data_IF_125984172225
#
_entry.id   IF_125984172225
#
_cell.length_a   1.000
_cell.length_b   1.000
_cell.length_c   1.000
_cell.angle_alpha   90.00
_cell.angle_beta   90.00
_cell.angle_gamma   90.00
#
_symmetry.space_group_name_H-M   'P 1'
#
loop_
_entity.id
_entity.type
_entity.pdbx_description
1 polymer ?
#
# COMPACT_ATOMS: atom_id res chain seq x y z
N UNK A 1 -28.04 -36.37 56.17
CA UNK A 1 -28.63 -35.09 56.28
C UNK A 1 -28.70 -34.78 54.69
N UNK A 2 -30.07 -34.41 54.36
CA UNK A 2 -31.03 -34.33 53.29
C UNK A 2 -30.28 -32.81 52.74
N UNK A 3 -30.03 -32.42 51.30
CA UNK A 3 -30.42 -30.90 50.83
C UNK A 3 -30.94 -31.78 49.33
N UNK A 4 -32.62 -31.16 49.26
CA UNK A 4 -32.95 -31.58 48.32
C UNK A 4 -32.50 -30.98 46.62
N UNK A 5 -32.02 -31.14 45.77
CA UNK A 5 -32.17 -30.75 44.45
C UNK A 5 -33.79 -30.08 43.85
N UNK A 6 -33.81 -28.91 44.33
CA UNK A 6 -35.48 -28.14 43.46
C UNK A 6 -35.11 -28.36 41.66
N UNK A 7 -35.71 -28.98 40.89
CA UNK A 7 -35.72 -28.85 39.40
C UNK A 7 -36.87 -28.07 39.19
N UNK A 8 -36.17 -26.82 38.68
CA UNK A 8 -37.48 -25.84 37.45
C UNK A 8 -37.57 -26.46 36.04
N UNK A 9 -38.58 -27.10 36.30
CA UNK A 9 -39.09 -27.44 34.57
C UNK A 9 -39.51 -26.41 33.52
N UNK A 10 -39.19 -25.78 32.74
CA UNK A 10 -40.15 -24.63 31.86
C UNK A 10 -40.67 -25.16 30.62
N UNK A 11 -41.56 -25.26 30.86
CA UNK A 11 -42.57 -25.66 29.18
C UNK A 11 -42.73 -24.27 28.50
N UNK A 12 -41.95 -24.84 27.64
CA UNK A 12 -42.34 -23.93 26.23
C UNK A 12 -43.13 -24.88 25.16
N UNK A 13 -44.19 -23.74 24.95
CA UNK A 13 -45.16 -24.02 24.38
C UNK A 13 -44.94 -23.92 23.12
N UNK A 14 -44.52 -25.03 22.09
CA UNK A 14 -44.40 -25.13 20.47
C UNK A 14 -46.55 -24.49 19.80
N UNK A 15 -46.48 -23.24 19.62
CA UNK A 15 -47.04 -22.84 18.65
C UNK A 15 -46.45 -23.04 17.61
N UNK A 16 -47.34 -24.30 16.53
CA UNK A 16 -47.09 -24.18 15.19
C UNK A 16 -48.00 -23.54 13.95
N UNK A 17 -47.21 -22.56 13.73
CA UNK A 17 -47.33 -21.34 12.51
C UNK A 17 -47.08 -22.37 11.08
N UNK A 18 -48.22 -22.94 10.65
CA UNK A 18 -47.54 -23.47 9.28
C UNK A 18 -47.88 -22.76 8.31
N UNK A 19 -46.52 -22.02 8.07
CA UNK A 19 -46.74 -21.29 6.63
C UNK A 19 -46.73 -21.89 5.07
N UNK A 20 -47.55 -22.01 4.37
CA UNK A 20 -48.10 -21.88 3.30
C UNK A 20 -47.03 -21.63 2.71
N UNK A 21 -46.09 -22.24 2.02
CA UNK A 21 -45.02 -22.46 1.15
C UNK A 21 -45.86 -21.85 -0.37
N UNK A 22 -46.19 -20.62 -0.81
CA UNK A 22 -46.23 -20.25 -2.12
C UNK A 22 -44.89 -20.35 -2.46
N UNK A 23 -45.30 -21.38 -3.96
CA UNK A 23 -44.29 -21.95 -4.91
C UNK A 23 -43.88 -20.79 -5.79
N UNK A 24 -42.68 -20.27 -5.09
CA UNK A 24 -42.09 -19.49 -6.25
C UNK A 24 -40.57 -20.23 -6.91
N UNK A 25 -41.08 -20.64 -8.31
CA UNK A 25 -40.25 -20.90 -9.04
C UNK A 25 -38.52 -19.90 -8.59
N UNK A 26 -37.47 -20.27 -8.40
CA UNK A 26 -36.48 -19.63 -8.38
C UNK A 26 -36.38 -18.53 -9.62
N UNK A 27 -35.53 -17.64 -9.98
CA UNK A 27 -35.79 -16.86 -11.30
C UNK A 27 -34.77 -17.37 -11.54
N UNK A 28 -34.41 -17.98 -13.25
CA UNK A 28 -33.25 -18.44 -14.23
C UNK A 28 -32.68 -17.63 -13.80
N UNK A 29 -31.43 -17.97 -14.03
CA UNK A 29 -30.15 -17.41 -13.68
C UNK A 29 -29.36 -17.54 -15.22
N UNK A 30 -30.68 -15.83 -15.35
CA UNK A 30 -30.12 -15.54 -16.50
C UNK A 30 -28.28 -15.22 -16.41
N UNK A 31 -27.29 -15.82 -17.60
CA UNK A 31 -26.32 -15.00 -17.77
C UNK A 31 -26.34 -13.76 -18.13
N UNK A 32 -25.85 -12.93 -17.01
CA UNK A 32 -25.72 -11.37 -17.80
C UNK A 32 -25.20 -11.35 -19.17
N UNK A 33 -26.40 -10.84 -19.91
CA UNK A 33 -25.90 -10.85 -21.32
C UNK A 33 -24.76 -9.46 -20.82
N UNK A 34 -23.11 -9.57 -21.93
CA UNK A 34 -22.23 -8.97 -21.93
C UNK A 34 -23.15 -7.31 -21.90
N UNK A 35 -23.01 -6.40 -21.28
CA UNK A 35 -23.44 -5.12 -21.04
C UNK A 35 -23.14 -4.90 -22.76
N UNK A 36 -24.23 -4.32 -23.89
CA UNK A 36 -24.55 -4.23 -24.40
C UNK A 36 -23.63 -2.29 -24.75
N UNK A 37 -22.63 -1.60 -25.04
CA UNK A 37 -22.09 -0.52 -25.03
C UNK A 37 -23.26 -0.08 -25.38
N UNK A 38 -23.59 1.21 -23.60
CA UNK A 38 -24.46 1.97 -24.05
C UNK A 38 -24.37 2.70 -25.13
N UNK A 39 -23.33 3.31 -25.72
CA UNK A 39 -22.78 4.06 -27.01
C UNK A 39 -23.06 2.71 -28.61
N UNK A 40 -23.21 1.68 -28.41
CA UNK A 40 -22.97 1.22 -29.60
C UNK A 40 -23.59 2.22 -30.54
N UNK A 41 -24.89 2.21 -30.48
CA UNK A 41 -26.23 2.89 -31.76
C UNK A 41 -26.48 4.34 -31.45
N UNK A 42 -24.94 5.08 -30.70
CA UNK A 42 -25.16 6.91 -30.63
C UNK A 42 -24.41 6.97 -31.74
N UNK A 43 -25.26 7.74 -32.52
CA UNK A 43 -24.31 8.29 -33.99
C UNK A 43 -23.40 8.87 -33.82
N UNK A 44 -23.19 10.18 -32.63
CA UNK A 44 -22.68 11.43 -32.15
C UNK A 44 -21.01 10.31 -31.09
N UNK A 45 -21.49 9.09 -30.95
CA UNK A 45 -20.17 8.60 -30.02
C UNK A 45 -18.82 9.16 -30.70
N UNK A 46 -17.97 9.27 -29.90
CA UNK A 46 -16.77 9.59 -30.55
C UNK A 46 -16.73 10.83 -31.43
N UNK A 47 -17.80 12.14 -31.33
CA UNK A 47 -17.92 13.22 -32.30
C UNK A 47 -17.41 14.36 -30.99
N UNK A 48 -16.90 15.49 -31.49
CA UNK A 48 -16.51 16.43 -30.28
C UNK A 48 -17.98 16.81 -30.21
N UNK A 49 -18.72 17.13 -29.12
CA UNK A 49 -19.78 17.96 -29.50
C UNK A 49 -20.03 19.55 -29.00
N UNK A 50 -18.90 19.54 -28.42
CA UNK A 50 -18.59 20.88 -27.94
C UNK A 50 -17.30 21.88 -28.11
N UNK A 51 -17.43 22.83 -28.90
CA UNK A 51 -16.18 23.60 -29.16
C UNK A 51 -15.29 23.33 -28.18
N UNK A 52 -13.96 23.37 -27.91
CA UNK A 52 -12.90 22.98 -27.39
C UNK A 52 -12.79 24.50 -26.70
N UNK A 53 -12.61 24.68 -25.07
CA UNK A 53 -13.05 25.51 -24.51
C UNK A 53 -11.58 26.30 -24.81
N UNK A 54 -11.84 27.98 -24.59
CA UNK A 54 -10.76 28.21 -24.99
C UNK A 54 -9.99 28.02 -23.92
N UNK A 55 -8.56 28.28 -24.31
CA UNK A 55 -7.28 27.59 -22.98
C UNK A 55 -7.68 28.64 -22.06
N UNK A 56 -7.42 28.27 -20.92
CA UNK A 56 -8.01 28.92 -19.35
C UNK A 56 -6.63 30.10 -19.69
N UNK A 57 -6.64 30.93 -19.07
CA UNK A 57 -5.90 31.98 -18.87
C UNK A 57 -4.58 31.28 -18.07
N UNK A 58 -3.72 32.08 -18.31
CA UNK A 58 -1.91 31.59 -18.25
C UNK A 58 -1.92 31.12 -16.82
N UNK A 59 -3.00 31.21 -15.80
CA UNK A 59 -3.19 31.04 -13.93
C UNK A 59 -3.68 30.06 -13.85
N UNK A 60 -4.34 29.00 -14.25
CA UNK A 60 -5.05 28.32 -14.32
C UNK A 60 -4.80 26.89 -13.95
N UNK A 61 -3.69 26.43 -13.99
CA UNK A 61 -3.14 25.34 -13.97
C UNK A 61 -3.70 23.95 -15.09
N UNK A 62 -4.76 24.65 -15.58
CA UNK A 62 -5.26 23.66 -17.07
C UNK A 62 -4.14 22.77 -16.88
N UNK A 63 -4.39 21.64 -17.53
CA UNK A 63 -3.87 21.16 -18.93
C UNK A 63 -3.92 21.89 -20.14
N UNK A 64 -2.91 22.28 -20.89
CA UNK A 64 -2.89 22.14 -21.66
C UNK A 64 -3.30 21.50 -23.41
N UNK A 65 -4.70 21.32 -22.83
CA UNK A 65 -5.24 20.17 -24.15
C UNK A 65 -5.22 20.87 -25.01
N UNK A 66 -4.32 20.51 -26.04
CA UNK A 66 -3.98 20.32 -27.28
C UNK A 66 -3.72 19.43 -27.70
N UNK A 67 -6.01 19.15 -28.05
CA UNK A 67 -5.89 17.62 -28.87
C UNK A 67 -5.46 17.49 -30.23
N UNK A 68 -4.40 16.57 -30.60
CA UNK A 68 -3.60 16.82 -31.57
C UNK A 68 -4.79 16.96 -32.88
N UNK A 69 -4.56 17.82 -33.35
CA UNK A 69 -5.58 18.26 -34.70
C UNK A 69 -7.47 18.00 -34.18
N UNK A 70 -7.64 19.56 -33.91
CA UNK A 70 -9.15 19.72 -34.11
C UNK A 70 -9.54 19.08 -35.41
N UNK A 71 -8.92 18.35 -36.31
CA UNK A 71 -9.77 18.30 -37.52
C UNK A 71 -10.17 16.61 -37.46
N UNK A 72 -9.95 15.78 -36.63
CA UNK A 72 -10.11 14.97 -36.62
C UNK A 72 -12.03 14.31 -36.32
N UNK A 73 -12.65 14.61 -37.25
CA UNK A 73 -14.15 14.84 -36.98
C UNK A 73 -14.34 13.37 -37.13
N UNK A 74 -13.83 12.08 -37.30
CA UNK A 74 -13.71 11.07 -37.28
C UNK A 74 -14.47 10.47 -36.22
N UNK A 75 -15.57 9.74 -36.27
CA UNK A 75 -15.77 8.32 -35.02
C UNK A 75 -14.63 8.11 -34.17
N UNK A 76 -14.47 8.26 -32.92
CA UNK A 76 -13.55 7.72 -31.77
C UNK A 76 -13.20 6.34 -31.90
N UNK A 77 -12.49 6.06 -32.18
CA UNK A 77 -11.75 4.61 -32.13
C UNK A 77 -10.37 4.56 -30.97
N UNK A 78 -11.08 3.89 -29.85
CA UNK A 78 -10.52 3.59 -28.90
C UNK A 78 -8.97 2.62 -29.04
N UNK A 79 -9.23 1.78 -30.33
CA UNK A 79 -8.02 0.76 -30.13
C UNK A 79 -7.32 1.39 -30.84
N UNK A 80 -7.20 2.72 -31.78
CA UNK A 80 -6.52 3.51 -32.61
C UNK A 80 -5.78 4.70 -31.50
N UNK A 81 -6.57 4.96 -30.44
CA UNK A 81 -6.12 5.80 -29.54
C UNK A 81 -4.60 6.60 -29.31
N UNK A 82 -4.08 7.47 -28.71
CA UNK A 82 -2.76 7.62 -28.63
C UNK A 82 -2.60 8.54 -27.28
N UNK A 83 -2.26 8.40 -26.46
CA UNK A 83 -2.29 9.63 -25.29
C UNK A 83 -1.44 10.44 -26.27
N UNK A 84 -1.55 11.98 -25.73
CA UNK A 84 -1.39 12.78 -25.81
C UNK A 84 -0.17 13.41 -25.11
N UNK A 85 0.85 14.11 -25.28
CA UNK A 85 2.04 14.56 -24.69
C UNK A 85 1.89 14.59 -23.68
N UNK A 86 1.23 15.41 -22.83
CA UNK A 86 0.57 15.84 -21.09
C UNK A 86 1.14 14.39 -20.65
N UNK A 87 0.84 12.92 -21.37
CA UNK A 87 1.41 12.33 -20.37
C UNK A 87 3.07 11.71 -20.35
N UNK A 88 3.86 12.44 -21.38
CA UNK A 88 5.12 12.07 -21.52
C UNK A 88 5.79 13.21 -20.17
N UNK A 89 6.47 12.00 -19.49
CA UNK A 89 7.45 13.00 -18.69
C UNK A 89 8.38 14.27 -19.65
N UNK A 90 8.65 15.51 -19.08
CA UNK A 90 9.75 16.27 -19.84
C UNK A 90 11.02 15.70 -19.83
N UNK A 91 11.33 16.18 -20.88
CA UNK A 91 13.01 15.34 -21.43
C UNK A 91 13.90 16.03 -20.27
N UNK A 92 13.98 16.48 -19.40
CA UNK A 92 14.81 16.99 -17.90
C UNK A 92 13.98 16.46 -16.62
N UNK A 93 13.22 15.66 -17.20
CA UNK A 93 12.80 15.46 -15.46
C UNK A 93 13.32 14.42 -14.64
N UNK A 94 13.12 14.35 -13.42
CA UNK A 94 14.09 13.72 -12.59
C UNK A 94 14.18 12.96 -11.68
N UNK A 95 14.48 11.84 -11.19
CA UNK A 95 13.80 11.03 -10.57
C UNK A 95 14.10 12.00 -9.17
N UNK A 96 12.75 12.19 -8.18
CA UNK A 96 12.95 12.77 -7.11
C UNK A 96 12.63 12.50 -5.66
N UNK A 97 12.13 11.45 -5.86
CA UNK A 97 11.77 10.19 -4.73
C UNK A 97 13.31 9.66 -4.62
N UNK A 98 14.18 9.63 -3.27
CA UNK A 98 15.09 9.47 -3.03
C UNK A 98 15.12 8.02 -2.83
N UNK A 99 13.80 7.33 -2.27
CA UNK A 99 13.54 5.89 -2.07
C UNK A 99 14.08 5.13 -3.69
N UNK A 100 12.99 6.05 -4.45
CA UNK A 100 13.39 5.46 -5.77
C UNK A 100 14.60 5.13 -6.22
N UNK A 101 15.39 6.32 -6.18
CA UNK A 101 16.43 6.64 -6.90
C UNK A 101 17.60 5.81 -6.25
N UNK A 102 17.49 6.32 -4.69
CA UNK A 102 18.19 4.63 -3.99
C UNK A 102 18.18 3.35 -5.21
N UNK A 103 16.82 2.91 -4.66
CA UNK A 103 16.80 1.50 -5.42
C UNK A 103 17.22 1.37 -6.98
N UNK A 104 17.16 2.39 -7.74
CA UNK A 104 17.15 2.46 -9.41
C UNK A 104 19.55 1.86 -9.00
N UNK A 105 19.40 3.05 -8.03
CA UNK A 105 21.17 2.67 -7.86
C UNK A 105 21.90 1.43 -7.39
N UNK A 106 20.67 0.43 -6.98
CA UNK A 106 21.25 -0.65 -6.36
C UNK A 106 21.54 -0.43 -4.60
N UNK A 107 21.46 0.70 -4.30
CA UNK A 107 21.26 0.82 -2.69
C UNK A 107 20.24 0.42 -1.65
N UNK A 108 20.87 -0.23 -0.54
CA UNK A 108 19.65 -0.95 0.02
C UNK A 108 18.50 0.40 0.75
N UNK A 109 17.12 0.45 1.24
CA UNK A 109 16.62 0.94 1.55
C UNK A 109 15.92 0.46 2.86
N UNK A 110 15.19 0.79 3.96
CA UNK A 110 14.88 0.60 4.86
C UNK A 110 13.18 1.20 5.14
N UNK A 111 12.23 0.71 5.48
CA UNK A 111 11.05 1.79 5.85
C UNK A 111 10.64 1.22 7.78
N UNK A 112 10.55 2.05 8.26
CA UNK A 112 10.45 2.03 9.54
C UNK A 112 8.74 1.88 9.66
N UNK A 113 8.32 0.75 10.37
CA UNK A 113 6.97 0.31 10.57
C UNK A 113 5.91 1.38 11.10
N UNK A 114 5.20 1.94 11.08
CA UNK A 114 4.36 2.51 11.92
C UNK A 114 3.10 2.00 12.16
N UNK A 115 3.21 0.85 13.12
CA UNK A 115 2.68 0.09 13.32
C UNK A 115 0.73 0.66 13.80
N UNK A 116 0.27 1.11 15.12
CA UNK A 116 -0.29 1.32 16.25
C UNK A 116 -1.05 2.47 16.27
N UNK A 117 0.55 3.60 15.74
CA UNK A 117 0.58 4.90 16.38
C UNK A 117 -0.15 6.14 15.65
N UNK A 118 -1.24 6.79 16.14
CA UNK A 118 -2.04 7.47 14.69
C UNK A 118 -2.06 8.94 15.02
N UNK A 119 -1.18 9.08 15.68
CA UNK A 119 -0.93 10.68 16.10
C UNK A 119 0.55 11.38 15.27
N UNK A 120 0.41 12.19 14.96
CA UNK A 120 1.32 13.14 14.05
C UNK A 120 2.91 13.20 14.40
N UNK A 121 2.82 13.40 15.93
CA UNK A 121 4.50 13.64 16.45
C UNK A 121 5.12 11.97 16.77
N UNK A 122 4.73 11.22 16.73
CA UNK A 122 5.51 9.89 16.38
C UNK A 122 5.55 9.54 14.68
N UNK A 123 4.61 9.98 14.34
CA UNK A 123 5.07 9.59 12.56
C UNK A 123 5.87 10.43 12.35
N UNK A 124 6.22 11.90 12.46
CA UNK A 124 7.09 13.13 12.65
C UNK A 124 8.81 12.14 13.13
N UNK A 125 8.65 11.99 14.32
CA UNK A 125 9.87 11.37 14.98
C UNK A 125 10.21 10.27 14.53
N UNK A 126 9.91 9.00 13.91
CA UNK A 126 10.11 8.35 13.13
C UNK A 126 10.85 8.71 11.69
N UNK A 127 10.24 9.57 10.80
CA UNK A 127 10.29 10.16 9.71
C UNK A 127 11.70 11.05 9.40
N UNK A 128 11.91 10.94 10.34
CA UNK A 128 13.59 12.26 10.74
C UNK A 128 14.48 10.96 11.82
N UNK A 129 14.15 9.63 12.35
CA UNK A 129 15.11 8.81 12.64
C UNK A 129 16.00 8.54 11.84
N UNK A 130 16.28 8.19 10.34
CA UNK A 130 17.16 7.61 9.23
C UNK A 130 16.66 6.55 9.00
N UNK A 131 15.03 6.51 8.88
CA UNK A 131 14.40 5.50 7.67
C UNK A 131 14.91 6.21 6.31
N UNK A 132 14.51 5.61 5.32
CA UNK A 132 14.26 5.91 3.72
C UNK A 132 13.00 6.63 3.44
N UNK A 133 12.06 5.38 4.58
CA UNK A 133 10.49 5.50 3.85
C UNK A 133 9.78 5.18 5.73
N UNK A 134 8.37 5.58 5.67
CA UNK A 134 7.74 5.32 6.71
C UNK A 134 7.13 4.47 6.48
N UNK A 135 6.96 3.03 6.87
CA UNK A 135 5.91 1.92 5.83
C UNK A 135 4.71 2.04 6.91
N UNK A 136 3.56 2.77 6.95
CA UNK A 136 2.42 3.11 7.51
C UNK A 136 1.53 1.84 7.34
N UNK A 137 1.52 1.02 8.52
CA UNK A 137 0.35 -0.08 7.85
C UNK A 137 -1.10 0.26 8.28
N UNK A 138 -1.92 -0.60 7.52
CA UNK A 138 -3.26 -0.36 7.28
C UNK A 138 -3.98 -1.61 6.89
N UNK A 139 -2.79 -2.88 6.61
CA UNK A 139 -3.77 -3.97 6.52
C UNK A 139 -4.41 -4.71 8.23
N UNK A 140 -3.22 -4.63 8.91
CA UNK A 140 -3.76 -5.32 10.17
C UNK A 140 -4.06 -4.28 11.22
N UNK A 141 -4.63 -2.58 11.31
CA UNK A 141 -5.10 -2.11 11.99
C UNK A 141 -6.14 -1.77 11.63
N UNK A 142 -6.79 -0.66 12.72
CA UNK A 142 -8.25 -0.15 12.30
C UNK A 142 -7.82 1.30 12.12
N UNK A 143 -6.83 1.86 11.31
CA UNK A 143 -6.68 3.12 11.05
C UNK A 143 -7.23 3.69 9.79
N UNK A 144 -8.06 4.75 9.61
CA UNK A 144 -8.81 5.15 8.93
C UNK A 144 -7.96 6.04 8.03
N UNK A 145 -7.90 6.59 6.49
CA UNK A 145 -7.44 7.17 5.65
C UNK A 145 -7.05 8.74 6.32
N UNK A 146 -7.99 9.39 7.01
CA UNK A 146 -7.72 11.10 7.27
C UNK A 146 -6.45 10.93 8.72
N UNK A 147 -6.84 10.23 9.09
CA UNK A 147 -5.92 9.74 10.06
C UNK A 147 -4.06 9.66 9.65
N UNK A 148 -4.07 8.89 8.46
CA UNK A 148 -3.11 9.03 7.16
C UNK A 148 -2.46 9.91 7.16
N UNK A 149 -3.42 10.64 6.14
CA UNK A 149 -3.15 12.05 5.90
C UNK A 149 -2.73 13.68 6.80
N UNK A 150 -3.87 13.31 7.84
CA UNK A 150 -2.81 14.42 8.60
C UNK A 150 -1.56 13.81 9.30
N UNK A 151 -1.34 12.95 10.03
CA UNK A 151 -0.11 12.16 9.96
C UNK A 151 1.08 12.77 8.99
N UNK A 152 0.97 12.52 7.77
CA UNK A 152 1.92 12.50 6.80
C UNK A 152 2.34 14.18 6.51
N UNK A 153 1.03 15.04 6.39
CA UNK A 153 0.95 16.50 6.12
C UNK A 153 1.22 17.29 7.11
N UNK A 154 1.68 16.59 8.51
CA UNK A 154 1.91 17.18 9.59
C UNK A 154 3.81 17.21 9.53
N UNK A 155 4.17 16.16 8.70
CA UNK A 155 5.71 16.66 8.14
C UNK A 155 6.10 15.91 7.04
N UNK A 156 5.77 16.91 6.25
CA UNK A 156 6.10 16.79 4.29
C UNK A 156 7.31 17.02 4.09
N UNK A 157 8.41 17.12 4.39
CA UNK A 157 9.87 17.49 4.22
C UNK A 157 10.73 16.44 5.62
N UNK A 158 10.02 15.48 5.88
CA UNK A 158 10.86 14.34 6.68
C UNK A 158 11.81 14.23 5.94
N UNK A 159 12.80 13.40 6.19
CA UNK A 159 13.84 12.91 5.95
C UNK A 159 13.34 11.20 5.17
N UNK A 160 12.84 10.48 5.62
CA UNK A 160 11.69 9.57 5.03
C UNK A 160 10.12 10.01 3.91
N UNK A 161 10.11 9.40 3.19
CA UNK A 161 9.14 9.42 2.53
C UNK A 161 7.75 8.84 3.12
N UNK A 162 6.75 9.19 2.82
CA UNK A 162 5.41 8.60 3.38
C UNK A 162 5.50 7.27 1.94
N UNK A 163 5.13 5.92 2.88
CA UNK A 163 4.32 4.76 2.62
C UNK A 163 3.87 4.22 3.36
N UNK A 164 3.04 3.42 2.61
CA UNK A 164 2.38 2.71 3.35
C UNK A 164 2.16 1.28 3.00
N UNK A 165 1.80 0.06 3.26
CA UNK A 165 0.97 -1.00 3.41
C UNK A 165 -0.64 -1.12 3.24
N UNK A 166 -0.89 -1.02 1.96
CA UNK A 166 -2.53 -0.95 2.00
C UNK A 166 -3.42 -2.19 2.60
N UNK A 167 -4.62 -2.49 2.70
CA UNK A 167 -5.57 -3.52 2.93
C UNK A 167 -5.55 -4.36 1.85
N UNK A 168 -5.92 -4.50 0.92
CA UNK A 168 -5.91 -5.05 -0.61
C UNK A 168 -5.57 -4.69 -1.79
N UNK A 169 -5.30 -5.05 -2.91
CA UNK A 169 -5.01 -4.51 -4.33
C UNK A 169 -6.27 -3.83 -5.01
N UNK A 170 -7.00 -3.16 -4.47
CA UNK A 170 -8.00 -2.59 -4.99
C UNK A 170 -7.52 -0.65 -4.98
N UNK A 171 -8.80 -0.46 -5.63
CA UNK A 171 -8.97 0.73 -6.59
C UNK A 171 -8.77 2.02 -5.40
N UNK A 172 -9.96 1.61 -4.46
CA UNK A 172 -10.53 2.42 -3.36
C UNK A 172 -8.80 2.99 -2.26
N UNK A 173 -8.45 1.66 -1.89
CA UNK A 173 -7.27 1.64 -1.22
C UNK A 173 -5.95 2.20 -1.76
N UNK A 174 -5.73 1.95 -2.88
CA UNK A 174 -4.36 2.74 -3.64
C UNK A 174 -4.56 4.41 -3.98
N UNK A 175 -5.73 4.55 -4.54
CA UNK A 175 -6.79 5.98 -4.39
C UNK A 175 -6.36 6.73 -3.43
N UNK A 176 -6.71 6.07 -2.52
CA UNK A 176 -6.55 7.13 -1.09
C UNK A 176 -4.89 7.26 -0.41
N UNK A 177 -4.22 5.87 -0.71
CA UNK A 177 -3.05 5.95 -0.62
C UNK A 177 -2.29 7.33 -1.28
N UNK A 178 -2.21 7.01 -2.54
CA UNK A 178 -1.77 7.88 -3.59
C UNK A 178 -2.02 9.64 -3.79
N UNK A 179 -3.40 9.26 -3.27
CA UNK A 179 -4.38 10.76 -2.65
C UNK A 179 -3.66 11.43 -1.65
N UNK A 180 -3.56 10.94 -0.56
CA UNK A 180 -2.81 10.95 0.48
C UNK A 180 -1.29 11.75 0.41
N UNK A 181 -0.65 10.98 -0.36
CA UNK A 181 0.97 11.41 -1.04
C UNK A 181 1.66 10.43 -0.56
N UNK A 182 1.36 9.08 -0.45
CA UNK A 182 2.25 7.82 -0.64
C UNK A 182 3.57 8.08 -2.16
N UNK A 183 4.77 7.84 -2.06
CA UNK A 183 5.66 7.54 -2.83
C UNK A 183 6.06 6.18 -2.68
N UNK A 184 5.32 4.92 -1.62
CA UNK A 184 5.56 3.89 -1.75
C UNK A 184 4.67 3.01 -1.32
N UNK A 185 4.12 2.34 -2.17
CA UNK A 185 3.15 1.44 -1.96
C UNK A 185 3.51 -0.21 -2.00
N UNK A 186 3.20 -0.53 -0.39
CA UNK A 186 3.02 -2.10 -0.64
C UNK A 186 1.91 -3.17 -0.86
N UNK A 187 1.79 -3.38 -1.15
CA UNK A 187 0.14 -4.39 -1.69
C UNK A 187 0.14 -6.01 -1.07
N UNK A 188 -0.37 -5.87 0.10
CA UNK A 188 0.08 -7.68 0.52
C UNK A 188 -0.86 -8.57 -0.22
N UNK A 189 -0.73 -9.94 -0.07
CA UNK A 189 -0.99 -11.22 -0.45
C UNK A 189 -1.37 -11.43 -1.85
N UNK A 190 -0.41 -10.98 -2.86
CA UNK A 190 -0.53 -10.49 -4.03
C UNK A 190 -0.54 -12.31 -4.91
N UNK A 191 -1.75 -12.59 -4.71
CA UNK A 191 -1.46 -14.17 -5.44
C UNK A 191 -1.50 -14.74 -6.64
N UNK A 192 -2.14 -13.80 -7.65
CA UNK A 192 -2.40 -13.73 -9.02
C UNK A 192 -2.01 -12.74 -10.15
N UNK A 193 -1.40 -12.78 -11.40
CA UNK A 193 -1.22 -11.71 -12.12
C UNK A 193 -2.08 -10.42 -12.16
N UNK A 194 -3.49 -11.30 -12.27
CA UNK A 194 -4.78 -9.97 -12.34
C UNK A 194 -4.14 -9.17 -11.01
N UNK A 195 -4.78 -9.79 -9.91
CA UNK A 195 -4.44 -8.91 -8.31
C UNK A 195 -2.90 -7.75 -8.67
N UNK A 196 -1.74 -8.66 -9.58
CA UNK A 196 -0.28 -7.44 -9.80
C UNK A 196 -0.89 -6.25 -10.89
N UNK A 197 -1.60 -6.58 -12.05
CA UNK A 197 -2.44 -5.85 -12.87
C UNK A 197 -2.82 -4.84 -12.42
N UNK A 198 -4.34 -5.32 -11.27
CA UNK A 198 -4.56 -4.08 -10.65
C UNK A 198 -4.22 -3.00 -9.89
N UNK A 199 -3.06 -3.69 -8.67
CA UNK A 199 -2.62 -2.66 -8.33
C UNK A 199 -1.58 -1.96 -8.77
N UNK A 200 -1.09 -2.42 -9.72
CA UNK A 200 -0.08 -1.27 -10.94
C UNK A 200 -1.16 -0.37 -11.81
N UNK A 201 -2.56 -0.88 -11.89
CA UNK A 201 -3.36 -0.05 -12.65
C UNK A 201 -4.05 1.28 -11.71
N UNK A 202 -4.12 0.77 -10.61
CA UNK A 202 -4.33 2.02 -9.72
C UNK A 202 -3.44 2.71 -8.93
N UNK A 203 -2.13 2.21 -9.14
CA UNK A 203 -0.88 3.14 -8.63
C UNK A 203 -0.57 4.06 -9.46
N UNK A 204 -0.49 3.72 -10.93
CA UNK A 204 0.10 4.38 -12.20
C UNK A 204 -0.92 5.53 -13.06
N UNK A 205 -1.04 6.96 -13.19
CA UNK A 205 -1.71 7.61 -14.04
C UNK A 205 -1.33 6.86 -15.58
N UNK A 206 -2.41 6.85 -16.29
CA UNK A 206 -2.04 6.74 -17.72
C UNK A 206 -0.74 7.06 -18.30
N UNK A 207 -0.09 6.38 -19.74
CA UNK A 207 -0.91 5.30 -20.05
C UNK A 207 -0.08 3.91 -19.56
N UNK A 208 0.67 4.27 -18.08
CA UNK A 208 1.40 2.75 -17.90
C UNK A 208 -0.08 2.05 -16.83
N UNK A 209 -0.92 2.85 -16.07
CA UNK A 209 -2.20 2.13 -15.09
C UNK A 209 -3.43 3.24 -15.58
N UNK A 210 -4.49 3.50 -14.79
CA UNK A 210 -5.49 3.82 -14.79
C UNK A 210 -6.07 4.56 -13.86
N UNK A 211 -4.85 5.19 -12.51
CA UNK A 211 -5.46 5.90 -11.85
C UNK A 211 -5.90 7.19 -11.84
N UNK A 212 -6.59 7.36 -11.55
CA UNK A 212 -7.99 9.19 -11.58
C UNK A 212 -7.03 10.02 -11.18
N UNK A 213 -7.02 11.08 -11.66
CA UNK A 213 -6.63 12.21 -10.98
C UNK A 213 -7.38 12.84 -10.41
N UNK A 214 -7.42 12.84 -9.60
CA UNK A 214 -8.49 13.78 -7.89
C UNK A 214 -8.26 15.57 -8.46
N UNK A 215 -9.00 16.18 -7.76
CA UNK A 215 -9.31 17.54 -7.94
C UNK A 215 -8.46 18.08 -7.09
N UNK A 216 -8.35 19.65 -6.52
CA UNK A 216 -7.45 20.42 -5.84
C UNK A 216 -7.66 20.31 -4.43
N UNK A 217 -8.58 19.04 -3.78
CA UNK A 217 -8.38 18.50 -2.75
C UNK A 217 -7.38 17.21 -2.15
N UNK A 218 -6.44 16.71 -3.26
CA UNK A 218 -6.06 15.89 -3.47
C UNK A 218 -4.65 16.31 -2.71
N UNK A 219 -3.87 15.91 -1.33
CA UNK A 219 -3.06 15.71 -0.49
C UNK A 219 -1.64 15.84 -1.66
N UNK A 220 -1.70 14.40 -2.11
CA UNK A 220 -0.28 14.81 -3.24
C UNK A 220 0.20 15.64 -4.00
N UNK A 221 -0.39 17.06 -4.47
CA UNK A 221 -0.50 17.75 -5.21
C UNK A 221 0.28 19.17 -4.13
N UNK A 222 -0.41 18.81 -2.94
CA UNK A 222 -0.28 19.93 -1.57
C UNK A 222 1.41 19.44 -1.26
N UNK A 223 1.46 18.40 -1.19
CA UNK A 223 2.82 17.67 -0.69
C UNK A 223 3.85 17.79 -2.08
N UNK A 224 3.68 17.48 -3.06
CA UNK A 224 4.37 16.90 -4.16
C UNK A 224 4.17 18.16 -5.69
N UNK A 225 3.17 18.73 -5.45
CA UNK A 225 3.18 20.39 -6.65
C UNK A 225 4.32 20.93 -6.92
N UNK A 226 5.68 21.03 -6.10
CA UNK A 226 6.56 21.48 -6.81
C UNK A 226 7.72 20.84 -7.04
N UNK A 227 7.42 19.55 -7.18
CA UNK A 227 8.83 18.70 -7.78
C UNK A 227 8.98 19.01 -9.07
N UNK A 228 10.53 18.33 -9.04
CA UNK A 228 11.09 18.76 -11.04
C UNK A 228 10.14 18.30 -11.50
N UNK A 229 9.88 18.80 -12.80
CA UNK A 229 8.98 18.15 -13.81
C UNK A 229 7.79 18.19 -13.63
N UNK A 230 7.13 18.77 -12.39
CA UNK A 230 5.52 18.62 -12.02
C UNK A 230 5.03 17.34 -11.28
N UNK A 231 4.06 17.24 -10.66
CA UNK A 231 4.08 16.15 -9.76
C UNK A 231 3.53 14.85 -10.80
N UNK A 232 2.06 15.44 -12.02
CA UNK A 232 1.47 14.64 -12.72
C UNK A 232 2.17 13.88 -14.10
N UNK A 233 3.25 14.86 -14.22
CA UNK A 233 4.21 14.44 -15.50
C UNK A 233 5.43 12.97 -15.16
N UNK A 234 5.23 13.50 -13.72
CA UNK A 234 6.72 12.36 -13.54
C UNK A 234 6.38 11.70 -12.46
N UNK A 235 5.37 11.55 -11.58
CA UNK A 235 5.18 10.71 -10.80
C UNK A 235 5.22 9.24 -10.96
N UNK A 236 4.26 8.91 -12.15
CA UNK A 236 4.70 7.36 -12.44
C UNK A 236 6.54 6.52 -12.48
N UNK A 237 7.46 7.58 -12.81
CA UNK A 237 8.71 7.23 -12.58
C UNK A 237 9.17 7.40 -11.55
N UNK A 238 8.19 7.90 -10.37
CA UNK A 238 8.90 8.30 -8.53
C UNK A 238 8.32 6.99 -7.77
N UNK A 239 7.06 6.79 -8.10
CA UNK A 239 6.31 6.25 -6.87
C UNK A 239 6.99 4.85 -6.95
N UNK A 240 7.01 4.16 -6.17
CA UNK A 240 7.67 2.37 -5.85
C UNK A 240 6.36 1.96 -5.54
N UNK A 241 6.23 0.59 -6.32
CA UNK A 241 5.61 -0.14 -6.39
C UNK A 241 5.79 -1.86 -5.47
N UNK A 242 5.46 -2.09 -4.25
CA UNK A 242 6.02 -3.66 -4.02
C UNK A 242 4.95 -4.31 -3.80
N UNK A 243 5.23 -5.45 -4.36
CA UNK A 243 4.10 -6.37 -4.24
C UNK A 243 4.62 -7.64 -3.36
N UNK A 244 3.61 -8.40 -2.24
CA UNK A 244 4.01 -9.15 -1.21
C UNK A 244 3.93 -10.58 -1.78
N UNK A 245 4.89 -11.33 -2.13
CA UNK A 245 4.23 -12.96 -2.19
C UNK A 245 4.49 -13.76 -0.76
N UNK A 246 3.37 -14.31 -0.28
CA UNK A 246 3.28 -14.49 1.16
C UNK A 246 2.57 -15.62 1.15
N UNK A 247 1.92 -16.43 0.29
CA UNK A 247 1.05 -17.73 -0.15
C UNK A 247 2.01 -18.36 -0.55
N UNK A 248 1.18 -19.98 -0.81
CA UNK A 248 1.31 -20.78 -2.12
C UNK A 248 0.87 -20.60 -3.26
N UNK A 249 0.25 -19.98 -3.72
CA UNK A 249 -0.69 -19.63 -4.89
C UNK A 249 0.05 -18.45 -5.71
N UNK A 250 0.26 -17.52 -4.92
CA UNK A 250 1.31 -16.17 -4.93
C UNK A 250 2.59 -17.04 -5.07
N UNK A 251 3.11 -17.58 -4.75
CA UNK A 251 4.47 -18.66 -5.30
C UNK A 251 4.61 -19.57 -6.64
N UNK A 252 3.65 -20.09 -6.77
CA UNK A 252 3.26 -20.43 -8.60
C UNK A 252 3.76 -19.01 -9.33
N UNK A 253 2.65 -18.39 -8.64
CA UNK A 253 2.79 -16.80 -9.99
C UNK A 253 4.09 -15.89 -9.77
N UNK A 254 4.95 -16.33 -8.78
CA UNK A 254 5.94 -15.38 -8.28
C UNK A 254 6.65 -14.29 -9.66
N UNK A 255 6.98 -15.57 -10.72
CA UNK A 255 7.57 -15.05 -12.23
C UNK A 255 6.28 -13.76 -12.68
N UNK A 256 5.25 -14.30 -12.90
CA UNK A 256 4.55 -13.92 -13.90
C UNK A 256 4.17 -12.12 -13.05
N UNK A 257 3.75 -12.41 -11.71
CA UNK A 257 3.65 -11.15 -11.13
C UNK A 257 4.59 -10.49 -11.08
N UNK A 258 6.27 -10.85 -10.61
CA UNK A 258 7.13 -9.76 -10.64
C UNK A 258 7.01 -9.26 -12.26
N UNK A 259 7.22 -9.98 -13.67
CA UNK A 259 6.93 -9.20 -14.14
C UNK A 259 6.11 -8.50 -14.75
N UNK A 260 5.39 -8.11 -13.81
CA UNK A 260 4.19 -6.91 -14.11
C UNK A 260 4.48 -5.97 -14.35
N UNK A 261 4.67 -4.99 -15.80
CA UNK A 261 5.39 -3.63 -15.83
C UNK A 261 4.58 -2.57 -14.73
N UNK A 262 5.86 -1.73 -14.30
CA UNK A 262 5.41 -0.76 -13.31
C UNK A 262 5.53 -1.60 -12.30
N UNK A 263 5.83 -2.99 -11.32
CA UNK A 263 6.13 -3.33 -10.05
C UNK A 263 7.48 -3.12 -10.02
N UNK A 264 8.11 -2.52 -8.76
CA UNK A 264 9.53 -2.02 -8.48
C UNK A 264 10.24 -2.93 -7.84
N UNK A 265 9.62 -3.84 -6.94
CA UNK A 265 9.91 -4.72 -5.86
C UNK A 265 8.94 -6.00 -5.93
N UNK A 266 9.52 -6.87 -5.09
CA UNK A 266 8.72 -8.20 -4.85
C UNK A 266 9.11 -8.06 -3.18
N UNK A 267 7.83 -8.49 -2.59
CA UNK A 267 8.64 -8.70 -1.05
C UNK A 267 8.42 -10.54 -0.75
N UNK A 268 9.50 -10.78 -0.51
CA UNK A 268 9.10 -12.21 0.04
C UNK A 268 9.09 -12.02 1.75
N UNK A 269 7.69 -12.22 1.95
CA UNK A 269 7.15 -11.95 2.94
C UNK A 269 6.67 -13.07 3.95
N UNK A 270 7.67 -12.72 5.26
CA UNK A 270 8.33 -13.86 5.98
C UNK A 270 7.24 -14.50 7.19
N UNK A 271 6.44 -13.79 7.64
CA UNK A 271 5.20 -13.95 8.80
C UNK A 271 4.19 -15.24 7.90
N UNK A 272 3.80 -14.53 6.99
CA UNK A 272 2.45 -15.38 6.02
C UNK A 272 2.79 -16.32 4.88
N UNK A 273 3.76 -16.05 4.50
CA UNK A 273 4.40 -17.54 3.96
C UNK A 273 4.64 -18.41 5.01
N UNK A 274 5.01 -18.25 6.31
CA UNK A 274 5.30 -18.97 7.34
C UNK A 274 3.78 -19.71 7.93
N UNK A 275 3.21 -18.89 7.81
CA UNK A 275 1.74 -18.99 8.15
C UNK A 275 0.69 -19.93 7.26
N UNK A 276 0.88 -19.93 5.77
CA UNK A 276 0.10 -20.60 5.24
C UNK A 276 0.83 -21.25 4.13
N UNK A 277 2.29 -21.89 4.55
CA UNK A 277 3.15 -22.91 3.87
C UNK A 277 2.94 -23.89 5.05
N UNK A 278 2.53 -23.40 6.20
CA UNK A 278 2.76 -24.43 7.67
C UNK A 278 4.64 -24.72 7.49
N UNK A 279 5.26 -24.12 7.16
CA UNK A 279 7.02 -24.62 7.73
C UNK A 279 7.61 -23.22 7.96
N UNK A 280 8.10 -23.78 9.32
CA UNK A 280 8.54 -22.63 10.14
C UNK A 280 10.06 -22.05 9.22
N UNK A 281 9.88 -20.77 9.48
CA UNK A 281 11.22 -20.28 9.27
C UNK A 281 12.35 -20.66 9.29
N UNK A 282 13.56 -20.23 8.34
CA UNK A 282 14.63 -20.95 8.41
C UNK A 282 14.82 -22.05 8.05
N UNK A 283 13.88 -23.01 7.96
CA UNK A 283 13.69 -24.42 7.78
C UNK A 283 13.96 -24.87 5.90
N UNK A 284 14.47 -26.00 5.35
CA UNK A 284 15.14 -25.92 4.27
C UNK A 284 13.97 -25.82 2.81
N UNK A 285 12.39 -26.34 3.82
CA UNK A 285 11.11 -26.03 2.81
C UNK A 285 10.99 -24.80 2.90
N UNK A 286 10.90 -23.82 4.12
CA UNK A 286 10.68 -22.71 3.87
C UNK A 286 11.89 -21.72 3.22
N UNK A 287 13.27 -22.04 3.12
CA UNK A 287 13.99 -21.73 2.35
C UNK A 287 13.83 -21.56 0.75
N UNK A 288 13.32 -22.40 0.18
CA UNK A 288 12.62 -23.72 -0.71
C UNK A 288 11.72 -22.23 -1.72
N UNK A 289 11.26 -22.03 -0.62
CA UNK A 289 10.21 -21.01 -1.13
C UNK A 289 10.44 -19.48 -1.45
N UNK A 290 11.37 -19.35 -0.28
CA UNK A 290 11.94 -17.82 -0.46
C UNK A 290 13.19 -17.88 -2.04
N UNK A 291 13.60 -18.78 -2.16
CA UNK A 291 14.32 -18.96 -3.21
C UNK A 291 12.85 -18.70 -4.38
N UNK A 292 12.43 -19.53 -4.88
CA UNK A 292 11.23 -18.69 -5.97
C UNK A 292 10.65 -17.24 -5.84
N UNK A 293 10.69 -17.18 -4.73
CA UNK A 293 10.55 -15.73 -4.99
C UNK A 293 11.75 -14.51 -5.44
N UNK A 294 12.73 -14.90 -4.25
CA UNK A 294 14.01 -14.58 -5.15
C UNK A 294 14.72 -14.38 -6.86
N UNK A 295 14.37 -15.70 -7.09
CA UNK A 295 14.49 -16.15 -8.28
C UNK A 295 13.79 -15.44 -9.59
N UNK A 296 12.68 -15.29 -8.93
CA UNK A 296 11.01 -14.35 -9.15
C UNK A 296 11.53 -13.07 -9.25
N UNK A 297 12.40 -12.75 -8.38
CA UNK A 297 12.27 -11.20 -8.70
C UNK A 297 13.53 -10.31 -9.38
N UNK A 298 14.51 -11.30 -9.14
CA UNK A 298 16.19 -11.15 -9.72
C UNK A 298 15.91 -11.58 -11.49
N UNK A 299 14.90 -12.66 -11.91
CA UNK A 299 14.68 -12.82 -13.30
C UNK A 299 13.91 -11.83 -14.25
N UNK A 300 13.26 -11.19 -13.34
CA UNK A 300 12.06 -9.92 -13.87
C UNK A 300 12.80 -8.48 -13.37
N UNK A 301 14.36 -8.42 -13.18
CA UNK A 301 14.92 -7.90 -13.30
C UNK A 301 14.36 -6.39 -12.29
N UNK A 302 13.20 -7.35 -10.88
CA UNK A 302 13.36 -6.23 -9.85
C UNK A 302 13.96 -6.17 -8.87
N UNK A 303 13.15 -5.45 -7.48
CA UNK A 303 14.16 -5.55 -6.23
C UNK A 303 13.75 -6.53 -5.63
N UNK A 304 14.48 -6.77 -4.92
CA UNK A 304 13.98 -8.07 -3.79
C UNK A 304 14.00 -7.28 -2.64
N UNK A 305 12.60 -7.41 -1.53
CA UNK A 305 12.29 -7.11 -0.05
C UNK A 305 12.19 -8.23 0.79
N UNK A 306 12.23 -7.89 1.80
CA UNK A 306 12.21 -8.65 3.31
C UNK A 306 12.31 -7.63 4.53
N UNK A 307 12.13 -8.75 5.54
CA UNK A 307 12.04 -8.16 6.76
C UNK A 307 13.77 -7.47 7.41
N UNK A 308 14.12 -7.01 8.40
CA UNK A 308 15.20 -6.19 8.49
C UNK A 308 16.48 -6.98 8.49
N UNK A 309 15.62 -8.01 9.11
CA UNK A 309 16.75 -9.46 9.91
C UNK A 309 17.15 -9.93 8.38
N UNK A 310 16.95 -9.75 7.40
CA UNK A 310 17.34 -10.68 6.35
C UNK A 310 18.68 -9.83 5.31
N UNK A 311 18.83 -8.53 5.75
CA UNK A 311 19.61 -7.67 5.12
C UNK A 311 21.02 -7.85 5.03
N UNK A 312 21.15 -8.79 5.37
CA UNK A 312 22.62 -9.66 4.98
C UNK A 312 22.28 -11.05 3.99
N UNK A 313 21.56 -10.90 2.98
CA UNK A 313 21.21 -11.75 2.34
C UNK A 313 21.44 -11.74 1.57
N UNK A 314 21.69 -12.09 0.10
CA UNK A 314 22.20 -11.78 -1.01
C UNK A 314 21.02 -11.30 -1.39
N UNK A 315 21.11 -10.09 -2.62
CA UNK A 315 20.34 -9.49 -3.29
C UNK A 315 19.06 -8.97 -2.55
N UNK A 316 18.58 -8.77 -1.09
CA UNK A 316 18.08 -8.40 -0.65
C UNK A 316 18.47 -6.99 -0.95
N UNK A 317 17.46 -5.58 -0.91
CA UNK A 317 18.14 -4.60 -0.86
C UNK A 317 16.66 -3.31 -0.88
N UNK A 318 15.67 -3.97 0.17
CA UNK A 318 14.88 -3.11 0.53
C UNK A 318 13.82 -4.05 1.89
N UNK A 319 14.04 -3.33 3.10
CA UNK A 319 13.68 -3.99 4.29
C UNK A 319 12.54 -3.11 5.10
N UNK A 320 12.00 -4.08 5.66
CA UNK A 320 10.80 -3.81 6.64
C UNK A 320 11.81 -3.75 7.24
N UNK A 321 11.85 -2.37 8.31
CA UNK A 321 12.17 -2.37 9.74
C UNK A 321 10.75 -2.51 10.73
N UNK A 322 11.66 -2.32 12.05
CA UNK A 322 10.54 -2.76 13.51
C UNK A 322 9.49 -2.00 13.59
N UNK A 323 8.36 -2.14 14.01
CA UNK A 323 7.47 -1.01 14.85
C UNK A 323 8.06 -0.04 15.68
N UNK A 324 7.05 1.18 15.57
CA UNK A 324 7.62 2.28 16.45
C UNK A 324 7.66 1.98 17.94
N UNK A 325 7.47 1.27 18.86
CA UNK A 325 6.90 0.45 20.21
C UNK A 325 7.99 -0.49 19.81
N UNK A 326 8.67 -0.99 18.66
CA UNK A 326 9.86 -2.05 19.14
C UNK A 326 11.28 -1.18 19.03
N UNK A 327 11.13 0.28 18.01
CA UNK A 327 12.50 1.23 18.05
C UNK A 327 12.20 1.77 19.63
N UNK A 328 11.16 2.12 19.97
CA UNK A 328 11.20 2.62 21.26
C UNK A 328 11.83 1.71 22.42
N UNK A 329 11.65 0.34 22.34
CA UNK A 329 12.00 -0.40 23.64
C UNK A 329 13.57 -0.52 23.16
N UNK A 330 14.00 -0.57 22.18
CA UNK A 330 15.36 -1.00 22.10
C UNK A 330 16.34 0.61 22.08
N UNK A 331 15.73 1.94 21.74
CA UNK A 331 15.91 2.48 22.45
C UNK A 331 16.40 2.73 24.16
N UNK A 332 15.37 2.57 24.82
CA UNK A 332 15.26 2.65 26.01
C UNK A 332 16.42 1.27 26.47
N UNK A 333 15.96 0.29 26.14
CA UNK A 333 17.79 -0.78 25.97
C UNK A 333 19.15 -0.46 26.35
N UNK A 334 19.50 0.34 24.87
CA UNK A 334 20.52 1.20 25.05
C UNK A 334 21.05 2.03 25.79
N UNK A 335 19.74 2.74 26.05
CA UNK A 335 19.93 4.18 27.03
C UNK A 335 20.49 3.74 28.36
N UNK A 336 19.53 2.81 29.17
CA UNK A 336 19.85 1.66 30.00
C UNK A 336 20.93 1.09 30.20
N UNK A 337 21.26 0.30 29.29
CA UNK A 337 22.85 -0.50 28.57
C UNK A 337 23.96 0.15 29.13
N UNK A 338 23.52 1.66 28.90
CA UNK A 338 24.95 2.53 29.00
C UNK A 338 25.29 3.04 30.47
N UNK A 339 24.07 3.10 31.11
CA UNK A 339 23.81 3.30 32.38
C UNK A 339 24.50 2.10 33.46
N UNK A 340 24.02 0.83 33.15
CA UNK A 340 24.56 -0.21 33.67
C UNK A 340 25.82 -0.24 33.37
N UNK A 341 26.72 -0.06 32.34
CA UNK A 341 28.06 -0.62 31.96
C UNK A 341 29.09 0.25 32.77
N UNK A 342 28.61 1.82 33.10
CA UNK A 342 29.32 2.70 34.42
C UNK A 342 29.07 2.13 35.57
N UNK A 343 30.02 1.54 36.17
CA UNK A 343 30.11 0.34 37.34
C UNK A 343 29.77 1.70 38.61
N UNK A 344 28.39 2.01 38.57
CA UNK A 344 28.24 2.86 40.24
C UNK A 344 27.61 1.82 40.86
N UNK A 345 28.39 1.51 41.94
CA UNK A 345 27.85 0.45 43.07
C UNK A 345 27.03 1.17 43.68
N UNK A 346 25.65 1.17 43.39
CA UNK A 346 24.54 1.55 43.95
C UNK A 346 24.25 0.53 45.26
N UNK A 347 24.84 1.07 46.50
CA UNK A 347 24.30 0.68 47.84
C UNK A 347 23.37 0.74 48.17
N UNK A 348 22.23 0.03 48.21
CA UNK A 348 20.71 0.48 48.33
C UNK A 348 20.71 0.27 49.92
N UNK A 349 20.68 1.76 50.72
CA UNK A 349 20.36 1.13 52.03
C UNK A 349 19.47 0.54 52.37
N UNK A 350 19.03 0.10 53.61
CA UNK A 350 17.95 -1.14 54.09
C UNK A 350 16.72 0.36 53.74
N UNK A 351 15.77 0.07 53.40
CA UNK A 351 14.59 0.86 53.43
C UNK A 351 14.07 1.14 55.13
N UNK A 352 13.87 2.69 55.25
CA UNK A 352 13.76 2.82 56.25
C UNK A 352 12.64 2.14 56.62
N UNK A 353 11.60 1.40 57.92
CA UNK A 353 10.67 0.56 58.53
C UNK A 353 10.02 2.02 58.42
N UNK A 354 8.74 1.64 57.94
CA UNK A 354 7.78 2.83 57.96
C UNK A 354 7.18 2.69 59.59
N UNK A 355 7.23 3.87 59.84
CA UNK A 355 6.64 4.75 61.51
C UNK A 355 5.80 3.57 61.72
N UNK A 356 5.90 3.41 62.82
CA UNK A 356 5.12 2.76 64.10
C UNK A 356 4.18 3.22 64.04
N UNK A 357 2.96 2.26 64.55
CA UNK A 357 1.58 2.97 64.57
C UNK A 357 1.66 3.23 66.10
N UNK A 358 1.59 4.30 66.48
CA UNK A 358 1.39 4.46 67.98
C UNK A 358 -0.50 4.54 68.59
#
# INVERSE_FOLDING_TARGET
MNRLFMSVALFAACGSIAFHALGQTPPSSQTPKPNADPYANNPDAGKLRFPLAAPAGKDSGAMKTSLPGAANTGAFDAAKWKYGPNFDAPADSKIWNPVKLKMMQGGKVTGGTLFSATDPETYCAMANAGYDFIWTEMQHNTREWEQVARMWRACPHAKAVPGVRVAYADEREIQHATDAGALVIVVPTVDTVEEAKAARDWTYFPPLGKRSQGGGQAFDVAMWGNVPGGYRATINDNIVLILMIETLEGIKNAHEIASVPGVTAVFAASGDLGNFSGYAQGTPDYERLINVVHDAAIGAGKRLCGPLAWRDRPDFTCFQGGSETAAIARGVAAELGQLTNTQAKVTVGPLAEPPGKH
#
